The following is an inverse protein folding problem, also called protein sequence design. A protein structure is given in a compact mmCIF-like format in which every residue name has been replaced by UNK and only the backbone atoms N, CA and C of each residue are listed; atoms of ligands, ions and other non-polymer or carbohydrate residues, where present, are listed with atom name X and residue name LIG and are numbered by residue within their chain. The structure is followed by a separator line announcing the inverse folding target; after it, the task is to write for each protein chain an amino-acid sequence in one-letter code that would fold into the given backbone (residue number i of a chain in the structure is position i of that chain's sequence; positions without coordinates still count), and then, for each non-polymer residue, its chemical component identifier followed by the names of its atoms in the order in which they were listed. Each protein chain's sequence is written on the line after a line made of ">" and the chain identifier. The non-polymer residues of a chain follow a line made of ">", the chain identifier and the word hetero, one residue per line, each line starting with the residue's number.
data_IF_827716698944
#
_entry.id   IF_827716698944
#
_cell.length_a   1.000
_cell.length_b   1.000
_cell.length_c   1.000
_cell.angle_alpha   90.00
_cell.angle_beta   90.00
_cell.angle_gamma   90.00
#
_symmetry.space_group_name_H-M   'P 1'
#
loop_
_entity.id
_entity.type
_entity.pdbx_description
1 polymer ?
#
# COMPACT_ATOMS: atom_id res chain seq x y z
N UNK A 1 -3.58 -22.23 0.56
CA UNK A 1 -5.14 -21.15 -0.26
C UNK A 1 -6.46 -21.76 0.27
N UNK A 2 -6.58 -21.67 1.71
CA UNK A 2 -8.00 -22.10 2.61
C UNK A 2 -8.25 -20.67 2.47
N UNK A 3 -9.38 -20.65 2.75
CA UNK A 3 -9.91 -18.99 3.20
C UNK A 3 -10.20 -19.05 4.73
N UNK A 4 -10.13 -20.40 5.14
CA UNK A 4 -10.26 -20.60 7.36
C UNK A 4 -8.63 -20.84 7.55
N UNK A 5 -8.55 -20.85 8.77
CA UNK A 5 -7.20 -21.42 9.63
C UNK A 5 -7.93 -22.83 9.45
N UNK A 6 -6.66 -23.65 9.12
CA UNK A 6 -6.79 -24.89 8.99
C UNK A 6 -5.63 -25.74 10.20
N UNK A 7 -5.91 -26.84 10.47
CA UNK A 7 -5.77 -27.60 11.75
C UNK A 7 -4.20 -28.29 11.45
N UNK A 8 -3.25 -28.20 11.86
CA UNK A 8 -1.98 -28.57 11.61
C UNK A 8 -1.17 -29.36 12.86
N UNK A 9 -0.87 -30.14 12.81
CA UNK A 9 0.03 -31.31 13.96
C UNK A 9 1.84 -30.35 13.53
N UNK A 10 2.04 -30.14 14.00
CA UNK A 10 3.76 -29.91 13.76
C UNK A 10 4.64 -30.26 15.11
N UNK A 11 5.62 -31.06 14.11
CA UNK A 11 6.76 -31.48 15.71
C UNK A 11 7.78 -30.24 15.39
N UNK A 12 7.83 -29.84 16.92
CA UNK A 12 9.18 -28.34 17.17
C UNK A 12 10.30 -28.86 17.17
N UNK A 13 11.22 -28.15 16.06
CA UNK A 13 12.67 -28.30 16.82
C UNK A 13 13.20 -27.44 17.63
N UNK A 14 12.87 -26.11 17.32
CA UNK A 14 13.13 -25.12 18.42
C UNK A 14 12.45 -24.14 18.54
N UNK A 15 12.03 -23.53 19.15
CA UNK A 15 11.20 -22.27 19.61
C UNK A 15 12.21 -20.60 20.09
N UNK A 16 11.78 -20.03 18.79
CA UNK A 16 12.14 -18.71 19.24
C UNK A 16 11.35 -17.84 20.35
N UNK A 17 11.86 -17.39 21.51
CA UNK A 17 11.10 -16.09 21.94
C UNK A 17 10.97 -15.04 21.86
N UNK A 18 11.81 -14.47 20.65
CA UNK A 18 11.93 -13.02 20.70
C UNK A 18 10.82 -12.60 19.25
N UNK A 19 10.41 -11.70 19.42
CA UNK A 19 9.62 -10.56 18.94
C UNK A 19 10.48 -10.19 17.54
N UNK A 20 9.96 -10.58 16.27
CA UNK A 20 10.99 -9.98 15.42
C UNK A 20 10.23 -8.50 14.29
N UNK A 21 10.95 -7.52 14.69
CA UNK A 21 10.23 -6.44 14.00
C UNK A 21 11.03 -5.95 12.57
N UNK A 22 10.44 -5.50 11.92
CA UNK A 22 10.90 -5.14 10.60
C UNK A 22 9.61 -4.13 9.68
N UNK A 23 10.14 -3.54 8.59
CA UNK A 23 10.06 -2.66 8.22
C UNK A 23 8.67 -2.90 7.48
N UNK A 24 8.61 -3.50 6.94
CA UNK A 24 7.67 -3.97 5.40
C UNK A 24 6.67 -5.50 6.15
N UNK A 25 7.20 -6.33 6.99
CA UNK A 25 6.21 -7.33 7.69
C UNK A 25 5.93 -7.11 9.11
N UNK A 26 4.80 -7.30 9.46
CA UNK A 26 4.13 -7.19 10.28
C UNK A 26 4.97 -8.54 11.99
N UNK A 27 4.93 -7.31 12.63
CA UNK A 27 5.62 -8.06 14.20
C UNK A 27 5.21 -9.18 14.44
N UNK A 28 6.36 -10.44 14.66
CA UNK A 28 5.91 -11.77 14.76
C UNK A 28 6.07 -12.00 16.15
N UNK A 29 5.37 -12.28 16.85
CA UNK A 29 5.41 -12.93 17.89
C UNK A 29 6.25 -13.68 18.46
N UNK A 30 6.14 -15.15 19.28
CA UNK A 30 6.78 -16.15 18.57
C UNK A 30 6.62 -16.97 17.49
N UNK A 31 8.10 -17.37 17.49
CA UNK A 31 8.51 -18.12 16.08
C UNK A 31 8.74 -19.75 16.49
N UNK A 32 8.60 -20.98 15.62
CA UNK A 32 9.42 -21.33 15.80
C UNK A 32 10.19 -22.65 14.45
N UNK A 33 10.73 -23.56 14.41
CA UNK A 33 11.27 -24.00 13.66
C UNK A 33 10.63 -25.28 14.19
N UNK A 34 9.84 -25.92 12.75
CA UNK A 34 9.11 -27.32 12.88
C UNK A 34 10.71 -28.31 12.15
N UNK A 35 10.63 -29.76 12.47
CA UNK A 35 10.89 -30.87 11.24
C UNK A 35 9.85 -31.18 10.45
N UNK A 36 8.71 -31.02 11.40
CA UNK A 36 7.72 -31.86 10.59
C UNK A 36 6.33 -31.19 10.78
N UNK A 37 5.13 -31.04 9.48
CA UNK A 37 4.13 -30.60 9.39
C UNK A 37 3.38 -31.34 9.05
N UNK A 38 2.22 -31.61 9.73
CA UNK A 38 1.42 -32.65 8.96
C UNK A 38 -0.47 -31.47 9.23
N UNK A 39 -1.55 -32.01 7.76
CA UNK A 39 -3.15 -31.52 8.04
C UNK A 39 -3.21 -32.00 9.17
N UNK A 40 -3.99 -31.78 9.94
CA UNK A 40 -4.94 -32.35 10.51
C UNK A 40 -6.53 -32.32 9.92
N UNK A 41 -6.73 -31.70 8.96
CA UNK A 41 -7.90 -31.69 7.96
C UNK A 41 -8.14 -31.18 6.59
N UNK A 42 -8.96 -31.07 6.10
CA UNK A 42 -8.99 -31.17 4.47
C UNK A 42 -9.55 -29.38 4.42
N UNK A 43 -8.70 -28.83 3.55
CA UNK A 43 -8.29 -27.42 3.15
C UNK A 43 -9.77 -26.94 2.51
N UNK A 44 -10.60 -26.56 2.83
CA UNK A 44 -11.25 -25.47 2.15
C UNK A 44 -10.91 -24.48 1.02
N UNK A 45 -10.88 -25.15 -0.11
CA UNK A 45 -10.16 -23.53 -1.40
C UNK A 45 -11.26 -23.54 -2.08
N UNK A 46 -11.41 -22.10 -2.03
CA UNK A 46 -12.72 -21.43 -3.03
C UNK A 46 -12.42 -21.87 -4.45
N UNK A 47 -13.08 -22.56 -4.85
CA UNK A 47 -13.48 -22.55 -6.41
C UNK A 47 -12.73 -21.66 -7.54
N UNK A 48 -12.87 -20.25 -7.00
CA UNK A 48 -12.16 -19.17 -8.11
C UNK A 48 -10.29 -19.48 -7.76
N UNK A 49 -9.73 -19.76 -6.66
CA UNK A 49 -8.27 -20.14 -6.51
C UNK A 49 -7.97 -21.41 -7.26
N UNK A 50 -8.87 -22.66 -6.97
CA UNK A 50 -8.45 -24.00 -7.82
C UNK A 50 -8.51 -23.19 -9.10
N UNK A 51 -9.46 -22.17 -9.72
CA UNK A 51 -9.61 -22.48 -11.23
C UNK A 51 -8.40 -21.78 -11.43
N UNK A 52 -8.12 -20.99 -11.55
CA UNK A 52 -6.95 -20.21 -11.27
C UNK A 52 -5.65 -20.63 -11.13
N UNK A 53 -5.42 -21.80 -10.45
CA UNK A 53 -4.42 -22.98 -10.24
C UNK A 53 -4.52 -23.86 -11.51
N UNK A 54 -5.42 -24.38 -12.02
CA UNK A 54 -5.57 -24.87 -12.59
C UNK A 54 -5.36 -24.91 -13.85
N UNK A 55 -6.18 -23.41 -14.41
CA UNK A 55 -6.19 -23.08 -15.81
C UNK A 55 -4.78 -22.26 -16.10
N UNK A 56 -4.10 -22.67 -14.85
CA UNK A 56 -2.36 -22.52 -14.95
C UNK A 56 -2.34 -20.43 -15.85
N UNK A 57 -3.32 -19.60 -15.00
CA UNK A 57 -2.61 -18.75 -15.09
C UNK A 57 -1.87 -17.30 -15.11
N UNK A 58 -1.44 -16.78 -15.63
CA UNK A 58 0.19 -16.02 -15.41
C UNK A 58 -0.40 -14.96 -14.03
N UNK A 59 0.82 -14.78 -13.16
CA UNK A 59 0.55 -14.17 -11.72
C UNK A 59 -0.25 -12.97 -11.92
N UNK A 60 0.26 -12.06 -12.86
CA UNK A 60 -0.14 -10.69 -12.66
C UNK A 60 -1.74 -10.75 -13.24
N UNK A 61 -2.30 -11.93 -14.01
CA UNK A 61 -3.89 -12.12 -14.59
C UNK A 61 -4.74 -12.38 -13.29
N UNK A 62 -3.84 -13.28 -12.72
CA UNK A 62 -4.12 -14.35 -11.74
C UNK A 62 -4.71 -13.56 -10.11
N UNK A 63 -3.69 -12.52 -10.31
CA UNK A 63 -4.41 -11.67 -9.12
C UNK A 63 -5.27 -10.71 -9.25
N UNK A 64 -5.48 -10.19 -10.36
CA UNK A 64 -6.34 -8.80 -10.86
C UNK A 64 -7.84 -9.67 -10.98
N UNK A 65 -7.70 -11.15 -11.18
CA UNK A 65 -8.84 -11.30 -11.48
C UNK A 65 -9.50 -11.96 -9.83
N UNK A 66 -8.67 -12.43 -8.73
CA UNK A 66 -9.00 -12.85 -7.37
C UNK A 66 -9.51 -11.49 -6.97
N UNK A 67 -8.87 -10.36 -6.95
CA UNK A 67 -9.24 -9.04 -6.04
C UNK A 67 -10.18 -8.90 -6.48
N UNK A 68 -10.46 -8.99 -8.11
CA UNK A 68 -11.52 -8.64 -8.73
C UNK A 68 -12.65 -9.03 -8.01
N UNK A 69 -13.15 -10.30 -7.75
CA UNK A 69 -13.72 -11.35 -7.33
C UNK A 69 -13.67 -11.28 -5.55
N UNK A 70 -13.58 -9.97 -5.36
CA UNK A 70 -13.77 -9.97 -3.89
C UNK A 70 -12.53 -10.48 -2.60
N UNK A 71 -11.26 -11.30 -3.38
CA UNK A 71 -10.46 -11.68 -2.01
C UNK A 71 -9.42 -10.57 -1.62
N UNK A 72 -9.22 -9.96 -0.28
CA UNK A 72 -8.65 -9.15 0.27
C UNK A 72 -7.30 -9.58 -0.65
N UNK A 73 -6.42 -8.18 -0.55
CA UNK A 73 -4.93 -8.19 -0.18
C UNK A 73 -3.57 -8.84 0.42
N UNK A 74 -4.46 -9.13 1.87
CA UNK A 74 -3.53 -9.95 2.64
C UNK A 74 -3.96 -11.77 2.24
N UNK A 75 -4.74 -12.10 1.48
CA UNK A 75 -5.18 -13.11 1.50
C UNK A 75 -4.52 -13.40 0.39
N UNK A 76 -5.05 -12.57 -1.05
CA UNK A 76 -3.58 -13.05 -1.85
C UNK A 76 -2.03 -12.66 -2.08
N UNK A 77 -1.63 -11.67 -0.84
CA UNK A 77 -0.11 -12.40 -0.49
C UNK A 77 0.19 -13.49 -0.29
N UNK A 78 -0.89 -13.94 1.03
CA UNK A 78 -0.54 -15.20 1.73
C UNK A 78 -0.21 -16.21 0.56
N UNK A 79 -1.21 -16.45 -0.45
CA UNK A 79 -1.21 -17.30 -1.59
C UNK A 79 -0.28 -16.99 -2.60
N UNK A 80 0.36 -15.81 -3.20
CA UNK A 80 1.53 -15.58 -3.55
C UNK A 80 2.39 -16.11 -3.19
N UNK A 81 3.27 -15.72 -1.66
CA UNK A 81 3.82 -15.93 -0.85
C UNK A 81 4.45 -17.17 -0.86
N UNK A 82 3.00 -18.21 -0.85
CA UNK A 82 3.36 -19.64 -0.84
C UNK A 82 3.40 -20.31 -2.76
N UNK A 83 3.64 -19.06 -3.43
CA UNK A 83 3.97 -20.12 -4.91
C UNK A 83 2.28 -20.61 -5.60
N UNK A 84 1.44 -20.35 -5.10
CA UNK A 84 0.10 -21.01 -5.36
C UNK A 84 -0.34 -20.44 -6.83
N UNK A 85 0.07 -19.02 -7.54
CA UNK A 85 -0.40 -18.34 -8.19
C UNK A 85 0.86 -18.34 -9.14
N UNK A 86 0.10 -18.19 -10.80
CA UNK A 86 1.70 -18.43 -11.48
C UNK A 86 1.26 -19.32 -12.38
N UNK A 87 1.75 -19.54 -13.94
CA UNK A 87 2.31 -20.75 -14.22
C UNK A 87 3.39 -21.40 -13.76
N UNK A 88 2.90 -22.51 -13.65
CA UNK A 88 3.04 -23.86 -13.46
C UNK A 88 4.83 -24.14 -13.09
N UNK A 89 4.97 -23.73 -14.20
CA UNK A 89 6.71 -23.89 -14.27
C UNK A 89 7.42 -22.08 -13.48
N UNK A 90 6.49 -21.36 -13.15
CA UNK A 90 6.76 -19.93 -12.66
C UNK A 90 6.84 -19.55 -10.91
N UNK A 91 5.75 -20.90 -10.57
CA UNK A 91 5.40 -21.12 -9.18
C UNK A 91 6.85 -21.57 -8.17
N UNK A 92 6.67 -20.47 -7.46
CA UNK A 92 8.08 -20.87 -6.32
C UNK A 92 7.49 -20.02 -5.05
N UNK A 93 8.54 -20.27 -3.93
CA UNK A 93 7.77 -19.60 -2.94
C UNK A 93 8.68 -17.75 -2.67
N UNK A 94 8.13 -17.06 -2.61
CA UNK A 94 7.97 -15.71 -2.57
C UNK A 94 8.38 -15.42 -1.27
N UNK A 95 9.42 -14.94 -0.85
CA UNK A 95 9.55 -13.84 0.40
C UNK A 95 8.73 -13.22 0.68
N UNK A 96 7.82 -13.06 2.10
CA UNK A 96 6.49 -12.34 2.57
C UNK A 96 6.92 -10.65 1.62
N UNK A 97 7.99 -10.18 2.19
CA UNK A 97 8.10 -8.75 1.69
C UNK A 97 7.67 -8.27 0.23
N UNK A 98 8.18 -8.99 -0.53
CA UNK A 98 8.44 -9.08 -2.03
C UNK A 98 6.82 -9.25 -2.48
N UNK A 99 6.30 -10.55 -1.83
CA UNK A 99 4.47 -10.76 -2.33
C UNK A 99 3.97 -9.25 -1.71
N UNK A 100 4.08 -8.95 -0.78
CA UNK A 100 3.23 -7.39 -0.33
C UNK A 100 3.41 -7.11 -1.65
N UNK A 101 4.60 -5.97 -1.72
CA UNK A 101 4.72 -5.62 -2.68
C UNK A 101 4.32 -5.52 -4.22
N UNK A 102 4.50 -7.08 -4.72
CA UNK A 102 4.39 -7.37 -5.68
C UNK A 102 2.40 -7.51 -5.78
N UNK A 103 1.91 -7.93 -4.56
CA UNK A 103 0.74 -7.55 -4.91
C UNK A 103 -0.21 -6.14 -4.92
N UNK A 104 0.46 -5.32 -4.22
CA UNK A 104 0.16 -3.95 -3.89
C UNK A 104 0.28 -3.21 -5.52
N UNK A 105 1.67 -3.47 -6.08
CA UNK A 105 1.88 -3.00 -7.32
C UNK A 105 1.03 -3.21 -8.60
N UNK A 106 0.81 -4.77 -8.86
CA UNK A 106 -0.13 -5.67 -9.70
C UNK A 106 -1.63 -4.72 -9.39
N UNK A 107 -1.98 -5.07 -8.32
CA UNK A 107 -3.50 -4.92 -8.21
C UNK A 107 -3.33 -3.44 -8.31
N UNK A 108 -3.29 -2.46 -7.61
CA UNK A 108 -2.66 -0.84 -8.09
C UNK A 108 -2.62 -1.08 -9.07
N UNK A 109 -1.87 -1.14 -10.23
CA UNK A 109 -1.93 -0.85 -11.52
C UNK A 109 -3.08 -1.29 -12.29
N UNK A 110 -3.37 -2.49 -12.08
CA UNK A 110 -5.04 -2.81 -12.66
C UNK A 110 -6.20 -1.61 -12.29
N UNK A 111 -6.05 -1.28 -10.70
CA UNK A 111 -7.09 0.02 -10.71
C UNK A 111 -6.84 1.13 -11.27
N UNK A 112 -5.19 1.23 -11.21
CA UNK A 112 -5.07 3.03 -12.40
C UNK A 112 -5.52 2.58 -13.39
N UNK A 113 -5.48 2.15 -14.49
CA UNK A 113 -5.76 1.67 -15.81
C UNK A 113 -7.27 2.10 -16.04
N UNK A 114 -7.84 1.45 -14.55
CA UNK A 114 -9.60 1.54 -14.84
C UNK A 114 -10.03 3.32 -14.61
N UNK A 115 -9.44 3.69 -13.75
CA UNK A 115 -9.42 5.21 -13.21
C UNK A 115 -9.03 6.16 -13.91
N UNK A 116 -8.15 5.71 -15.08
CA UNK A 116 -7.66 6.57 -15.93
C UNK A 116 -9.36 7.16 -16.60
N UNK A 117 -9.94 6.43 -17.22
CA UNK A 117 -11.12 6.22 -17.68
C UNK A 117 -12.07 7.20 -16.89
N UNK A 118 -12.27 7.34 -16.30
CA UNK A 118 -13.40 8.36 -15.12
C UNK A 118 -12.64 9.95 -15.52
N UNK A 119 -14.06 10.56 -15.23
CA UNK A 119 -13.46 12.36 -14.93
C UNK A 119 -12.86 12.58 -13.35
N UNK A 120 -12.07 13.64 -13.62
CA UNK A 120 -11.87 14.01 -12.69
C UNK A 120 -12.73 14.40 -11.81
N UNK A 121 -12.28 14.04 -10.09
CA UNK A 121 -13.34 14.60 -9.01
C UNK A 121 -13.67 16.33 -9.08
N UNK A 122 -14.92 16.63 -8.38
CA UNK A 122 -14.90 18.09 -8.83
C UNK A 122 -14.72 19.23 -7.90
N UNK A 123 -13.92 18.88 -6.58
CA UNK A 123 -13.51 19.83 -5.59
C UNK A 123 -12.08 18.78 -4.93
N UNK A 124 -11.18 19.97 -4.35
CA UNK A 124 -10.14 19.64 -3.51
C UNK A 124 -10.86 18.85 -1.97
N UNK A 125 -10.27 17.78 -1.93
CA UNK A 125 -10.76 17.21 -0.78
C UNK A 125 -9.17 16.71 0.27
N UNK A 126 -9.40 16.92 1.54
CA UNK A 126 -8.26 16.86 2.17
C UNK A 126 -9.00 15.98 2.80
N UNK A 127 -8.23 14.45 3.56
CA UNK A 127 -8.40 13.76 4.52
C UNK A 127 -6.99 13.73 5.55
N UNK A 128 -7.26 13.37 6.50
CA UNK A 128 -6.10 13.39 7.86
C UNK A 128 -6.24 11.84 9.08
N UNK A 129 -5.41 11.54 9.06
CA UNK A 129 -5.45 10.43 10.49
C UNK A 129 -4.50 10.01 11.20
N UNK A 130 -4.08 9.58 12.20
CA UNK A 130 -3.14 9.35 13.05
C UNK A 130 -3.10 8.33 13.57
N UNK A 131 -1.99 7.21 13.57
CA UNK A 131 -1.81 5.99 14.72
C UNK A 131 -0.60 5.70 14.83
N UNK A 132 -0.02 4.99 16.11
CA UNK A 132 1.11 4.09 16.10
C UNK A 132 1.83 5.69 15.74
N UNK A 133 1.72 6.63 15.87
CA UNK A 133 3.46 7.46 15.60
C UNK A 133 3.10 8.12 14.13
N UNK A 134 2.36 7.50 13.28
CA UNK A 134 2.15 7.63 11.81
C UNK A 134 1.01 8.83 12.31
N UNK A 135 1.41 9.99 11.07
CA UNK A 135 0.58 11.08 11.23
C UNK A 135 0.44 10.88 9.55
N UNK A 136 -0.66 11.21 9.09
CA UNK A 136 -1.28 10.95 7.38
C UNK A 136 -1.86 12.60 7.01
N UNK A 137 -1.64 12.83 6.43
CA UNK A 137 -2.50 14.16 5.19
C UNK A 137 -2.48 13.27 4.18
N UNK A 138 -3.77 13.66 3.41
CA UNK A 138 -4.22 12.96 1.95
C UNK A 138 -5.09 13.69 1.23
N UNK A 139 -4.40 14.40 0.34
CA UNK A 139 -5.17 15.85 -0.57
C UNK A 139 -5.25 14.79 -1.66
N UNK A 140 -6.85 15.08 -2.10
CA UNK A 140 -7.25 14.79 -3.64
C UNK A 140 -7.42 16.13 -4.42
N UNK A 141 -7.42 16.13 -6.17
CA UNK A 141 -7.28 17.29 -6.61
C UNK A 141 -8.02 17.36 -7.98
N UNK A 142 -9.15 18.36 -8.22
CA UNK A 142 -9.63 17.71 -9.18
C UNK A 142 -9.18 18.05 -10.90
N UNK A 143 -7.81 17.12 -10.67
CA UNK A 143 -6.95 16.81 -11.52
C UNK A 143 -6.94 15.58 -12.37
N UNK A 144 -6.16 15.67 -13.55
CA UNK A 144 -5.73 14.10 -13.75
C UNK A 144 -4.74 13.09 -12.80
N UNK A 145 -5.19 11.71 -12.76
CA UNK A 145 -4.80 10.74 -11.79
C UNK A 145 -2.93 11.44 -12.20
N UNK A 146 -2.48 11.31 -11.15
CA UNK A 146 -0.80 11.61 -10.57
C UNK A 146 -1.08 11.34 -9.15
N UNK A 147 -0.29 10.69 -8.67
CA UNK A 147 0.53 10.48 -7.22
C UNK A 147 1.84 10.67 -6.85
N UNK A 148 1.80 11.35 -6.09
CA UNK A 148 3.31 12.01 -4.82
C UNK A 148 2.51 11.28 -3.47
N UNK A 149 4.01 10.51 -2.99
CA UNK A 149 3.96 10.34 -1.52
C UNK A 149 5.01 10.93 -0.87
N UNK A 150 5.28 11.83 0.22
CA UNK A 150 5.63 12.47 1.20
C UNK A 150 6.23 11.66 2.40
N UNK A 151 7.81 11.04 2.08
CA UNK A 151 7.12 10.34 3.16
C UNK A 151 8.46 11.57 4.37
N UNK A 152 7.96 11.70 5.54
CA UNK A 152 9.21 12.45 6.63
C UNK A 152 9.21 11.79 7.68
N UNK A 153 10.80 11.36 7.99
CA UNK A 153 11.05 10.48 9.37
C UNK A 153 11.29 11.59 10.31
N UNK A 154 10.90 12.20 11.34
CA UNK A 154 11.28 13.04 12.41
C UNK A 154 12.54 12.75 12.88
N UNK A 155 13.54 13.54 13.40
CA UNK A 155 14.62 13.06 14.17
C UNK A 155 14.50 12.43 15.30
N UNK A 156 15.20 11.47 16.14
CA UNK A 156 14.70 10.70 16.97
C UNK A 156 13.35 9.77 16.63
N UNK A 157 13.34 9.61 15.51
CA UNK A 157 12.40 8.43 15.29
C UNK A 157 13.49 7.17 15.27
N UNK A 158 12.71 6.21 14.66
CA UNK A 158 13.85 4.35 14.51
C UNK A 158 14.95 4.55 13.41
N UNK A 159 14.23 5.11 12.59
CA UNK A 159 15.36 5.35 11.54
C UNK A 159 15.74 6.55 11.28
N UNK A 160 15.72 7.59 11.45
CA UNK A 160 16.51 8.86 11.61
C UNK A 160 16.80 9.43 13.06
N UNK A 161 17.75 8.90 13.30
CA UNK A 161 17.78 9.06 15.03
C UNK A 161 18.37 10.44 15.44
N UNK A 162 19.77 11.11 13.83
CA UNK A 162 20.12 12.22 14.45
C UNK A 162 19.49 13.30 13.66
N UNK A 163 18.56 13.35 12.55
CA UNK A 163 18.21 14.43 11.30
C UNK A 163 17.00 14.73 10.97
N UNK A 164 15.94 15.31 10.36
CA UNK A 164 14.86 14.77 10.22
C UNK A 164 15.20 14.21 8.22
N UNK A 165 14.66 13.12 7.90
CA UNK A 165 15.12 12.89 6.56
C UNK A 165 13.77 12.75 5.89
N UNK A 166 13.76 13.12 4.32
CA UNK A 166 12.40 13.36 3.83
C UNK A 166 12.55 12.79 2.77
N UNK A 167 11.14 11.70 1.91
CA UNK A 167 11.94 11.01 0.45
C UNK A 167 10.45 11.21 -0.17
N UNK A 168 10.72 11.46 -1.57
CA UNK A 168 9.20 11.67 -2.20
C UNK A 168 9.68 10.77 -3.60
N UNK A 169 8.79 10.12 -3.60
CA UNK A 169 8.60 9.24 -4.90
C UNK A 169 6.82 9.98 -5.85
N UNK A 170 6.79 9.64 -6.86
CA UNK A 170 5.79 9.97 -7.62
C UNK A 170 5.44 8.99 -9.35
N UNK A 171 4.28 9.22 -9.41
CA UNK A 171 3.90 8.84 -10.74
C UNK A 171 2.64 9.22 -11.33
N UNK A 172 2.50 9.07 -12.47
CA UNK A 172 1.47 9.41 -13.79
C UNK A 172 0.66 8.21 -14.11
N UNK A 173 -0.47 8.43 -14.40
CA UNK A 173 -1.18 7.45 -15.05
C UNK A 173 -0.28 6.29 -16.46
N UNK A 174 1.03 6.38 -16.77
CA UNK A 174 1.86 5.67 -17.44
C UNK A 174 2.38 4.58 -16.11
N UNK A 175 2.72 3.15 -16.68
CA UNK A 175 3.41 2.59 -15.73
C UNK A 175 4.17 2.74 -15.14
N UNK A 176 4.31 2.58 -13.67
CA UNK A 176 5.82 3.40 -13.46
C UNK A 176 7.07 2.63 -14.20
N UNK A 177 8.19 3.42 -14.40
CA UNK A 177 9.53 2.30 -14.78
C UNK A 177 10.20 1.55 -13.91
N UNK A 178 10.58 2.15 -12.95
CA UNK A 178 11.18 1.85 -11.55
C UNK A 178 10.46 1.23 -10.31
N UNK A 179 11.41 0.49 -9.38
CA UNK A 179 10.69 0.21 -8.27
C UNK A 179 10.89 1.46 -7.40
N UNK A 180 10.15 1.88 -6.88
CA UNK A 180 9.93 2.98 -5.54
C UNK A 180 10.91 3.40 -4.99
N UNK A 181 12.00 4.10 -4.99
CA UNK A 181 12.55 4.45 -3.56
C UNK A 181 12.40 4.30 -2.08
N UNK A 182 10.80 4.50 -1.94
CA UNK A 182 10.32 4.81 -0.65
C UNK A 182 9.77 3.08 -0.45
N UNK A 183 10.08 2.41 -1.24
CA UNK A 183 9.90 0.73 -1.34
C UNK A 183 8.75 0.62 -0.98
N UNK A 184 8.24 -0.34 -0.38
CA UNK A 184 7.03 -0.83 -0.07
C UNK A 184 5.71 -0.12 0.53
N UNK A 185 6.26 1.15 1.53
CA UNK A 185 5.69 2.17 1.89
C UNK A 185 4.66 2.79 0.52
N UNK A 186 5.44 2.92 -0.39
CA UNK A 186 4.91 3.87 -1.41
C UNK A 186 3.62 3.08 -2.13
N UNK A 187 3.83 1.68 -2.13
CA UNK A 187 2.49 1.12 -2.55
C UNK A 187 1.51 0.96 -1.56
N UNK A 188 1.94 0.45 -0.50
CA UNK A 188 1.00 0.58 0.34
C UNK A 188 0.15 1.88 1.11
N UNK A 189 0.80 2.84 0.41
CA UNK A 189 0.04 4.62 0.81
C UNK A 189 -0.68 4.42 -0.54
N UNK A 190 0.06 3.73 -2.01
CA UNK A 190 -0.88 4.20 -3.17
C UNK A 190 -2.21 3.75 -3.61
N UNK A 191 -2.05 2.45 -3.17
CA UNK A 191 -3.39 1.11 -2.67
C UNK A 191 -4.72 1.61 -2.57
N UNK A 192 -4.66 1.82 -1.41
CA UNK A 192 -5.75 2.52 -0.33
C UNK A 192 -6.80 3.48 -1.35
N UNK A 193 -5.87 4.82 -1.90
CA UNK A 193 -5.94 5.69 -2.93
C UNK A 193 -6.88 5.46 -4.05
N UNK A 194 -5.88 5.00 -4.79
CA UNK A 194 -6.65 3.84 -5.86
C UNK A 194 -8.14 3.19 -5.77
N UNK A 195 -7.83 2.54 -4.70
CA UNK A 195 -9.14 1.77 -4.37
C UNK A 195 -10.39 2.91 -3.73
N UNK A 196 -9.93 4.21 -2.93
CA UNK A 196 -11.10 5.19 -3.15
C UNK A 196 -11.81 5.55 -4.38
N UNK A 197 -10.47 6.13 -5.37
CA UNK A 197 -10.86 7.02 -6.41
C UNK A 197 -11.64 5.66 -7.07
N UNK A 198 -11.24 4.53 -7.39
CA UNK A 198 -12.26 3.66 -8.02
C UNK A 198 -13.59 3.35 -7.54
N UNK A 199 -13.95 3.45 -6.19
CA UNK A 199 -15.30 3.73 -5.81
C UNK A 199 -15.84 4.42 -5.97
N UNK A 200 -14.88 5.42 -5.53
CA UNK A 200 -15.75 6.92 -6.74
C UNK A 200 -16.33 7.25 -7.68
N UNK A 201 -16.08 6.27 -8.72
CA UNK A 201 -15.40 6.44 -9.90
C UNK A 201 -15.13 7.68 -10.68
N UNK A 202 -13.71 8.33 -9.82
CA UNK A 202 -13.40 9.28 -10.07
C UNK A 202 -11.73 9.20 -10.28
N UNK A 203 -11.32 10.27 -11.24
CA UNK A 203 -9.61 10.35 -10.89
C UNK A 203 -9.34 12.15 -10.70
N UNK A 204 -8.46 12.27 -9.57
CA UNK A 204 -7.67 12.97 -9.29
C UNK A 204 -5.85 13.04 -9.18
N UNK A 205 -5.32 14.08 -8.90
CA UNK A 205 -4.18 14.53 -8.65
C UNK A 205 -4.27 14.45 -7.37
N UNK A 206 -3.04 13.30 -6.13
CA UNK A 206 -3.04 12.85 -4.98
C UNK A 206 -1.54 13.11 -4.59
N UNK A 207 -1.86 13.81 -3.40
CA UNK A 207 -0.59 14.01 -2.61
C UNK A 207 -0.76 13.44 -1.69
N UNK A 208 -0.34 12.24 -1.11
CA UNK A 208 -0.35 11.21 0.26
C UNK A 208 1.38 12.15 1.58
N UNK A 209 0.97 12.46 2.65
CA UNK A 209 2.35 12.86 3.49
C UNK A 209 1.53 12.28 4.60
N UNK A 210 3.25 11.23 4.57
CA UNK A 210 3.10 10.73 5.64
C UNK A 210 4.58 11.14 6.75
N UNK A 211 4.20 12.08 7.93
CA UNK A 211 5.15 12.17 9.10
C UNK A 211 5.02 11.01 10.02
N UNK A 212 6.18 10.38 10.45
CA UNK A 212 7.06 9.46 10.84
C UNK A 212 7.73 10.30 12.47
N UNK A 213 6.25 10.79 13.84
CA UNK A 213 6.87 11.24 14.65
C UNK A 213 7.95 9.95 15.89
N UNK A 214 8.80 10.56 16.60
CA UNK A 214 10.09 9.95 17.66
C UNK A 214 8.73 8.84 18.45
N UNK A 215 7.41 8.86 18.83
CA UNK A 215 6.61 8.05 19.34
C UNK A 215 6.67 6.71 18.34
N UNK A 216 6.58 6.38 17.35
CA UNK A 216 6.97 5.04 16.21
C UNK A 216 8.28 4.75 16.69
N UNK A 217 8.25 3.51 18.00
CA UNK A 217 9.42 3.30 18.61
C UNK A 217 9.82 2.15 17.78
N UNK A 218 8.78 1.16 17.22
CA UNK A 218 8.88 -0.02 16.44
C UNK A 218 8.53 -0.31 14.98
N UNK A 219 8.84 -0.34 14.16
CA UNK A 219 8.76 -1.02 12.61
C UNK A 219 7.70 -1.97 12.82
N UNK A 220 6.62 -1.58 12.34
CA UNK A 220 5.17 -2.61 12.54
C UNK A 220 4.92 -3.19 11.08
N UNK A 221 5.87 -2.56 9.93
CA UNK A 221 5.44 -2.93 8.84
C UNK A 221 4.69 -2.05 8.02
N UNK A 222 4.68 -2.39 6.56
CA UNK A 222 3.96 -1.38 5.89
C UNK A 222 2.36 -1.36 5.82
N UNK A 223 1.69 -2.47 7.09
CA UNK A 223 0.12 -2.61 6.71
C UNK A 223 0.10 -1.24 7.52
N UNK A 224 0.88 -0.60 8.53
CA UNK A 224 0.76 0.79 8.97
C UNK A 224 -0.04 1.54 8.19
N UNK A 225 1.11 1.58 6.56
CA UNK A 225 0.77 2.66 5.57
C UNK A 225 -0.42 2.50 4.76
N UNK A 226 -0.79 0.81 5.14
CA UNK A 226 -2.02 0.95 4.35
C UNK A 226 -3.21 0.89 4.97
N UNK A 227 -3.19 0.46 6.52
CA UNK A 227 -4.62 1.19 7.14
C UNK A 227 -4.36 2.71 7.41
N UNK A 228 -3.47 3.24 7.81
CA UNK A 228 -3.62 4.81 7.97
C UNK A 228 -3.87 5.14 6.90
N UNK A 229 -3.38 5.23 5.61
CA UNK A 229 -4.52 5.88 4.59
C UNK A 229 -5.77 5.36 3.86
N UNK A 230 -5.92 3.68 4.49
CA UNK A 230 -7.57 3.18 4.45
C UNK A 230 -8.69 3.89 5.07
N UNK A 231 -8.32 4.56 6.36
CA UNK A 231 -9.23 4.86 7.84
C UNK A 231 -9.05 6.77 7.36
N UNK A 232 -7.91 7.19 6.69
CA UNK A 232 -8.36 8.60 6.70
C UNK A 232 -9.41 8.67 5.26
N UNK A 233 -9.38 8.05 4.17
CA UNK A 233 -10.16 8.12 3.29
C UNK A 233 -11.53 7.30 3.23
N UNK A 234 -11.70 7.36 5.15
CA UNK A 234 -12.68 6.44 5.36
C UNK A 234 -13.59 7.64 6.14
N UNK A 235 -12.50 8.65 6.70
CA UNK A 235 -13.18 9.94 7.55
C UNK A 235 -14.28 10.80 6.19
N UNK A 236 -14.96 11.64 7.11
CA UNK A 236 -15.36 13.02 6.36
C UNK A 236 -14.49 13.89 5.78
N UNK A 237 -14.03 14.19 4.36
CA UNK A 237 -13.11 14.97 4.34
C UNK A 237 -13.34 16.65 4.43
N UNK A 238 -12.38 17.69 4.84
CA UNK A 238 -12.85 18.89 4.53
C UNK A 238 -12.57 19.14 2.79
N UNK A 239 -13.11 20.20 2.59
CA UNK A 239 -13.64 20.28 0.98
C UNK A 239 -12.94 21.63 0.77
N UNK A 240 -12.33 21.98 0.25
CA UNK A 240 -11.04 23.23 -0.23
C UNK A 240 -11.67 23.66 -2.01
N UNK A 241 -11.61 25.25 -2.11
CA UNK A 241 -11.70 25.65 -3.35
C UNK A 241 -10.42 25.42 -4.22
N UNK A 242 -8.92 24.75 -3.72
CA UNK A 242 -7.89 24.84 -4.46
C UNK A 242 -6.96 24.12 -3.49
N UNK A 243 -6.34 23.39 -4.43
CA UNK A 243 -4.89 22.50 -3.87
C UNK A 243 -4.18 23.13 -2.98
N UNK A 244 -4.25 24.59 -2.76
CA UNK A 244 -2.96 25.59 -2.54
C UNK A 244 -3.69 25.54 -0.84
N UNK A 245 -5.08 25.85 -0.56
CA UNK A 245 -5.65 26.10 0.39
C UNK A 245 -5.89 24.93 1.36
N UNK A 246 -5.78 23.70 0.35
CA UNK A 246 -5.49 22.36 0.97
C UNK A 246 -4.41 22.09 1.54
N UNK A 247 -3.35 22.55 0.85
CA UNK A 247 -1.59 22.37 0.99
C UNK A 247 -1.69 23.36 2.70
N UNK A 248 -1.76 24.44 2.47
CA UNK A 248 -2.04 24.87 3.86
C UNK A 248 -2.48 24.77 4.94
N UNK A 249 -3.92 24.07 4.65
CA UNK A 249 -4.14 24.03 5.65
C UNK A 249 -3.54 22.37 6.56
N UNK A 250 -3.30 21.64 5.54
CA UNK A 250 -2.29 19.98 6.16
C UNK A 250 -0.84 20.64 6.27
N UNK A 251 -0.41 21.37 5.99
CA UNK A 251 0.78 22.64 6.21
C UNK A 251 0.78 22.88 7.76
N UNK A 252 -0.34 22.84 8.13
CA UNK A 252 -0.73 23.52 9.95
C UNK A 252 -0.37 21.92 11.16
N UNK A 253 -0.22 20.71 9.95
CA UNK A 253 -0.57 19.91 10.74
C UNK A 253 0.77 19.01 10.76
N UNK A 254 1.09 19.24 9.54
CA UNK A 254 2.93 18.68 9.55
C UNK A 254 3.77 19.36 9.97
N UNK A 255 4.39 18.76 11.49
CA UNK A 255 5.63 19.82 11.53
C UNK A 255 6.86 20.38 10.83
N UNK A 256 7.79 19.86 10.02
CA UNK A 256 8.53 19.70 9.36
C UNK A 256 7.64 20.61 8.44
N UNK A 257 8.34 21.55 7.81
CA UNK A 257 7.99 22.19 6.79
C UNK A 257 8.70 22.18 5.47
N UNK A 258 9.72 21.68 5.36
CA UNK A 258 10.69 21.45 3.90
C UNK A 258 10.19 20.70 3.25
N UNK A 259 9.26 19.82 3.36
CA UNK A 259 8.50 18.42 2.29
C UNK A 259 7.44 19.33 1.03
N UNK A 260 7.50 21.12 1.81
CA UNK A 260 6.80 21.90 1.00
C UNK A 260 7.43 22.10 -0.47
N UNK A 261 8.87 22.38 -0.11
CA UNK A 261 9.37 22.44 -1.49
C UNK A 261 9.53 21.53 -2.82
N UNK A 262 9.54 20.12 -2.05
CA UNK A 262 9.56 18.52 -2.85
C UNK A 262 7.75 18.30 -3.51
N UNK A 263 7.23 19.26 -3.25
CA UNK A 263 5.94 19.34 -3.80
C UNK A 263 5.69 19.02 -4.97
N UNK A 264 5.90 17.96 -6.17
CA UNK A 264 5.57 18.52 -7.76
C UNK A 264 3.52 18.36 -7.71
N UNK A 265 4.00 18.98 -8.95
CA UNK A 265 2.28 18.86 -9.96
C UNK A 265 2.44 18.69 -11.40
N UNK A 266 1.71 17.83 -11.25
CA UNK A 266 1.42 17.16 -12.75
C UNK A 266 1.31 18.48 -13.75
N UNK A 267 2.45 18.97 -14.29
CA UNK A 267 2.30 20.41 -15.16
C UNK A 267 1.69 19.47 -16.88
N UNK A 268 0.69 20.14 -16.93
CA UNK A 268 0.00 19.66 -18.36
C UNK A 268 0.71 20.48 -19.28
N UNK A 269 0.59 20.42 -20.80
CA UNK A 269 1.19 21.09 -21.78
C UNK A 269 0.07 21.93 -21.73
N UNK A 270 -1.19 22.16 -21.25
CA UNK A 270 -1.90 23.22 -21.23
C UNK A 270 -1.46 23.93 -20.17
N UNK A 271 -1.12 23.65 -18.98
CA UNK A 271 -1.04 24.57 -18.20
C UNK A 271 0.68 25.44 -18.09
N UNK A 272 1.45 24.70 -19.13
CA UNK A 272 2.71 25.25 -19.25
C UNK A 272 2.64 26.09 -20.59
N UNK A 273 1.57 26.11 -21.15
CA UNK A 273 0.78 27.44 -22.27
C UNK A 273 -0.05 28.27 -21.60
N UNK A 274 -0.75 28.17 -20.26
CA UNK A 274 -1.57 28.82 -19.89
C UNK A 274 -2.92 29.02 -20.60
N UNK A 275 -3.32 27.88 -20.92
CA UNK A 275 -4.69 27.51 -21.41
C UNK A 275 -5.35 27.22 -20.90
#
# INVERSE_FOLDING_TARGET
>A
AAIKPVDVEAEIRKISRKAEFDDVMQPMGYSAIAESIKLAENPKIPDKVEKVYYDDMKAYEALSYLYNHGFSTYYLQKIFSAGILGERKSRKLVPTRWSITAVHSIVGEAIKREIAAYKPIDKTLLFNYEHFGNHFEVILSPENYFFQLVEIWQRKSFWSPKEDWIGVDSEDIRPKRDYSNLSGGYYAARLPVLEYLREKRGQASVLVIREIKPSYYAPLGVWVVEEGVRKALKSKPEVFESFDDALTAASRRVENKEWRALVSRQTSLASFFGF
#
